data_IF_235615119968
#
_entry.id   IF_235615119968
#
_cell.length_a   1.000
_cell.length_b   1.000
_cell.length_c   1.000
_cell.angle_alpha   90.00
_cell.angle_beta   90.00
_cell.angle_gamma   90.00
#
_symmetry.space_group_name_H-M   'P 1'
#
loop_
_entity.id
_entity.type
_entity.pdbx_description
1 polymer ?
#
# COMPACT_ATOMS: atom_id res chain seq x y z
N UNK A 1 31.35 3.64 -8.22
CA UNK A 1 32.41 3.93 -8.49
C UNK A 1 33.27 2.72 -8.08
N UNK A 2 34.84 2.73 -8.81
CA UNK A 2 35.25 1.10 -8.86
C UNK A 2 36.60 1.54 -7.74
N UNK A 3 36.65 0.28 -7.10
CA UNK A 3 37.34 0.26 -5.69
C UNK A 3 38.70 -0.48 -6.32
N UNK A 4 39.91 -0.26 -5.98
CA UNK A 4 41.19 -1.20 -5.94
C UNK A 4 41.29 -1.67 -4.95
N UNK A 5 41.17 -3.39 -4.73
CA UNK A 5 41.78 -4.04 -3.56
C UNK A 5 43.60 -4.00 -3.81
N UNK A 6 44.09 -2.99 -3.36
CA UNK A 6 45.60 -3.47 -3.04
C UNK A 6 46.03 -5.07 -2.43
N UNK A 7 45.06 -5.69 -2.14
CA UNK A 7 45.50 -7.07 -1.32
C UNK A 7 45.21 -8.18 -2.23
N UNK A 8 44.15 -8.16 -2.63
CA UNK A 8 43.43 -9.06 -3.48
C UNK A 8 43.77 -8.91 -4.99
N UNK A 9 44.54 -7.50 -5.49
CA UNK A 9 44.81 -6.79 -6.48
C UNK A 9 44.02 -7.36 -7.57
N UNK A 10 42.58 -6.74 -7.03
CA UNK A 10 41.05 -6.82 -7.55
C UNK A 10 40.68 -5.42 -8.14
N UNK A 11 39.41 -5.34 -9.21
CA UNK A 11 38.75 -3.84 -9.50
C UNK A 11 37.87 -4.39 -8.86
N UNK A 12 37.05 -3.54 -8.04
CA UNK A 12 36.38 -3.86 -7.82
C UNK A 12 34.96 -3.06 -7.84
N UNK A 13 33.22 -2.81 -7.96
CA UNK A 13 32.84 -1.88 -7.52
C UNK A 13 32.16 -2.02 -6.03
N UNK A 14 31.64 -0.65 -6.13
CA UNK A 14 31.64 0.12 -4.42
C UNK A 14 30.78 -0.64 -4.32
N UNK A 15 29.55 -1.28 -4.98
CA UNK A 15 28.28 -1.88 -4.34
C UNK A 15 28.23 -3.64 -4.21
N UNK A 16 29.05 -4.43 -5.04
CA UNK A 16 29.62 -5.40 -4.72
C UNK A 16 30.34 -5.50 -3.37
N UNK A 17 31.31 -4.67 -3.07
CA UNK A 17 31.78 -4.46 -1.93
C UNK A 17 31.17 -4.39 -0.49
N UNK A 18 30.14 -2.98 -0.76
CA UNK A 18 28.95 -3.55 1.18
C UNK A 18 28.19 -4.51 0.78
N UNK A 19 27.50 -4.81 -0.56
CA UNK A 19 26.88 -6.20 -0.37
C UNK A 19 27.64 -7.50 0.40
N UNK A 20 29.06 -7.53 0.11
CA UNK A 20 29.84 -8.77 0.81
C UNK A 20 29.96 -8.45 2.13
N UNK A 21 30.05 -7.07 2.78
CA UNK A 21 30.84 -6.95 3.83
C UNK A 21 29.26 -6.57 4.48
N UNK A 22 28.09 -6.57 4.14
CA UNK A 22 26.54 -6.40 4.89
C UNK A 22 26.22 -8.18 5.06
N UNK A 23 26.63 -8.79 4.28
CA UNK A 23 26.83 -10.22 4.13
C UNK A 23 27.77 -11.20 4.64
N UNK A 24 28.44 -10.26 5.06
CA UNK A 24 29.62 -11.28 6.36
C UNK A 24 28.99 -11.00 7.75
N UNK A 25 29.51 -11.95 8.75
CA UNK A 25 29.64 -11.91 9.89
C UNK A 25 30.44 -11.38 10.52
N UNK A 26 29.84 -10.14 11.30
CA UNK A 26 28.51 -10.11 12.43
C UNK A 26 27.28 -9.36 11.13
N UNK A 27 27.78 -8.65 11.15
CA UNK A 27 26.57 -7.44 10.18
C UNK A 27 25.74 -8.23 9.49
N UNK A 28 25.65 -9.40 8.84
CA UNK A 28 24.67 -10.92 8.21
C UNK A 28 23.55 -10.73 9.44
N UNK A 29 23.79 -10.37 10.92
CA UNK A 29 22.93 -11.02 11.75
C UNK A 29 21.73 -10.03 11.36
N UNK A 30 22.10 -8.69 11.71
CA UNK A 30 21.51 -7.73 11.41
C UNK A 30 20.45 -7.43 10.46
N UNK A 31 20.43 -7.71 9.31
CA UNK A 31 19.76 -8.08 8.36
C UNK A 31 18.87 -9.39 8.06
N UNK A 32 19.35 -10.75 8.94
CA UNK A 32 18.51 -11.65 9.38
C UNK A 32 16.80 -11.34 9.66
N UNK A 33 17.22 -10.38 10.65
CA UNK A 33 15.52 -10.08 10.93
C UNK A 33 14.52 -9.33 9.88
N UNK A 34 14.94 -9.31 8.88
CA UNK A 34 14.48 -8.29 7.93
C UNK A 34 12.69 -9.37 7.28
N UNK A 35 12.00 -8.66 7.52
CA UNK A 35 10.43 -9.31 7.02
C UNK A 35 9.94 -8.71 5.77
N UNK A 36 9.32 -9.52 4.81
CA UNK A 36 9.10 -8.57 3.81
C UNK A 36 8.13 -9.29 2.95
N UNK A 37 6.69 -8.78 2.76
CA UNK A 37 5.53 -8.86 1.82
C UNK A 37 5.45 -10.12 1.50
N UNK A 38 6.41 -10.35 0.23
CA UNK A 38 6.58 -11.44 -0.46
C UNK A 38 6.85 -12.51 -0.12
N UNK A 39 7.14 -12.95 1.51
CA UNK A 39 7.79 -13.69 1.89
C UNK A 39 5.90 -14.13 2.16
N UNK A 40 5.53 -13.00 3.07
CA UNK A 40 3.93 -13.51 3.60
C UNK A 40 3.10 -14.02 2.47
N UNK A 41 3.22 -13.53 1.49
CA UNK A 41 2.05 -13.86 0.11
C UNK A 41 2.58 -15.33 -0.19
N UNK A 42 4.13 -15.41 -0.34
CA UNK A 42 4.38 -17.19 -0.24
C UNK A 42 3.89 -18.17 0.71
N UNK A 43 3.97 -17.76 1.59
CA UNK A 43 3.67 -18.28 2.89
C UNK A 43 1.87 -18.87 2.53
N UNK A 44 1.21 -17.90 2.41
CA UNK A 44 -0.27 -17.77 2.40
C UNK A 44 -0.78 -18.75 1.42
N UNK A 45 0.16 -18.90 -0.29
CA UNK A 45 -0.10 -19.27 -1.17
C UNK A 45 -0.07 -21.00 -0.78
N UNK A 46 1.01 -21.21 0.08
CA UNK A 46 1.41 -22.51 1.02
C UNK A 46 0.07 -23.12 1.65
N UNK A 47 -0.43 -22.24 2.51
CA UNK A 47 -1.13 -22.66 3.45
C UNK A 47 -2.83 -22.69 3.15
N UNK A 48 -3.12 -21.89 2.40
CA UNK A 48 -4.39 -21.91 2.15
C UNK A 48 -5.17 -22.06 0.70
N UNK A 49 -4.15 -22.35 -0.09
CA UNK A 49 -3.88 -21.51 -1.69
C UNK A 49 -4.03 -20.53 -1.98
N UNK A 50 -3.83 -19.61 -3.17
CA UNK A 50 -3.60 -18.48 -3.52
C UNK A 50 -5.43 -17.48 -3.34
N UNK A 51 -5.00 -16.56 -2.34
CA UNK A 51 -6.62 -15.76 -1.79
C UNK A 51 -6.85 -14.70 -3.32
N UNK A 52 -7.36 -14.50 -3.97
CA UNK A 52 -8.13 -14.02 -5.20
C UNK A 52 -8.77 -12.60 -4.54
N UNK A 53 -9.01 -11.52 -4.76
CA UNK A 53 -9.62 -9.98 -4.54
C UNK A 53 -11.15 -10.59 -5.15
N UNK A 54 -11.27 -11.44 -6.00
CA UNK A 54 -12.59 -11.92 -6.02
C UNK A 54 -13.27 -12.65 -4.82
N UNK A 55 -12.34 -13.45 -4.19
CA UNK A 55 -12.78 -14.07 -3.07
C UNK A 55 -13.53 -13.57 -2.15
N UNK A 56 -12.03 -12.40 -1.97
CA UNK A 56 -12.61 -11.85 -0.77
C UNK A 56 -13.75 -10.33 -0.88
N UNK A 57 -13.91 -10.13 -1.73
CA UNK A 57 -15.16 -9.54 -2.23
C UNK A 57 -16.02 -10.42 -1.98
N UNK A 58 -16.20 -11.36 -2.68
CA UNK A 58 -17.48 -12.30 -2.68
C UNK A 58 -18.02 -12.72 -0.69
N UNK A 59 -16.74 -13.09 -0.23
CA UNK A 59 -16.74 -13.01 1.11
C UNK A 59 -16.98 -12.22 1.58
N UNK A 60 -16.89 -10.89 1.62
CA UNK A 60 -17.62 -9.34 2.71
C UNK A 60 -18.76 -9.28 1.62
N UNK A 61 -19.20 -9.26 0.43
CA UNK A 61 -20.63 -9.33 0.22
C UNK A 61 -21.90 -10.19 0.57
N UNK A 62 -21.14 -11.62 0.71
CA UNK A 62 -21.42 -12.52 1.58
C UNK A 62 -22.19 -11.95 3.11
N UNK A 63 -21.00 -12.02 3.67
CA UNK A 63 -21.58 -10.95 5.01
C UNK A 63 -22.62 -10.14 5.31
N UNK A 64 -22.52 -8.90 4.08
CA UNK A 64 -23.01 -7.91 4.45
C UNK A 64 -24.27 -7.76 4.05
N UNK A 65 -24.64 -9.14 3.21
CA UNK A 65 -26.12 -10.12 3.02
C UNK A 65 -26.74 -10.69 3.73
N UNK A 66 -26.01 -11.37 4.77
CA UNK A 66 -26.30 -11.94 6.06
C UNK A 66 -26.44 -10.86 7.05
N UNK A 67 -26.19 -10.17 7.28
CA UNK A 67 -26.41 -8.87 8.18
C UNK A 67 -27.03 -8.36 7.62
N UNK A 68 -28.08 -8.07 6.75
CA UNK A 68 -29.27 -7.32 6.16
C UNK A 68 -30.56 -8.36 6.02
N UNK A 69 -29.92 -9.73 5.96
CA UNK A 69 -31.20 -10.68 6.12
C UNK A 69 -30.92 -11.22 7.50
N UNK A 70 -31.86 -10.14 8.56
CA UNK A 70 -32.44 -10.32 9.81
C UNK A 70 -33.61 -11.87 9.96
N UNK A 71 -32.75 -12.51 10.61
CA UNK A 71 -33.11 -13.82 10.75
C UNK A 71 -34.81 -13.72 10.84
N UNK A 72 -35.66 -14.38 9.43
CA UNK A 72 -36.67 -14.97 9.64
C UNK A 72 -36.89 -16.40 10.09
N UNK A 73 -37.66 -16.05 11.63
CA UNK A 73 -38.09 -16.89 12.90
C UNK A 73 -38.43 -18.72 12.19
N UNK A 74 -38.86 -18.53 10.64
CA UNK A 74 -39.40 -19.67 10.59
C UNK A 74 -38.04 -20.30 9.28
N UNK A 75 -37.33 -21.68 9.91
CA UNK A 75 -36.28 -22.54 8.96
C UNK A 75 -36.57 -22.67 7.37
N UNK A 76 -37.43 -21.99 6.84
CA UNK A 76 -37.14 -22.03 5.12
C UNK A 76 -35.61 -20.82 5.06
N UNK A 77 -35.45 -21.91 4.16
CA UNK A 77 -33.98 -21.02 3.36
C UNK A 77 -34.81 -20.58 1.79
N UNK A 78 -34.85 -19.06 1.89
CA UNK A 78 -35.53 -18.24 1.07
C UNK A 78 -34.68 -18.34 -0.30
N UNK A 79 -34.97 -18.58 -1.44
CA UNK A 79 -34.47 -18.55 -2.72
C UNK A 79 -33.27 -17.58 -2.86
N UNK A 80 -32.26 -17.49 -3.22
CA UNK A 80 -31.06 -16.68 -3.57
C UNK A 80 -31.71 -15.53 -4.64
N UNK A 81 -32.35 -14.76 -4.24
CA UNK A 81 -32.39 -13.39 -5.13
C UNK A 81 -31.09 -13.34 -6.01
N UNK A 82 -31.59 -13.47 -7.63
CA UNK A 82 -30.43 -12.60 -8.39
C UNK A 82 -30.19 -11.33 -8.06
N UNK A 83 -28.97 -11.07 -7.67
CA UNK A 83 -28.42 -10.20 -6.83
C UNK A 83 -28.59 -9.02 -8.23
N UNK A 84 -29.45 -8.02 -7.81
CA UNK A 84 -29.53 -6.73 -9.03
C UNK A 84 -28.08 -6.36 -8.99
N UNK A 85 -27.25 -5.86 -10.46
CA UNK A 85 -26.22 -5.00 -9.94
C UNK A 85 -26.06 -3.97 -9.51
N UNK A 86 -25.39 -3.50 -8.52
CA UNK A 86 -25.21 -3.02 -7.52
C UNK A 86 -24.73 -1.29 -8.02
N UNK A 87 -25.93 -0.80 -8.31
CA UNK A 87 -25.51 0.85 -9.05
C UNK A 87 -24.60 0.97 -8.01
N UNK A 88 -23.74 2.38 -7.95
CA UNK A 88 -22.55 2.53 -7.46
C UNK A 88 -23.49 3.84 -6.42
N UNK A 89 -24.45 4.59 -7.00
CA UNK A 89 -25.04 5.35 -6.26
C UNK A 89 -25.96 4.68 -5.16
N UNK A 90 -26.33 3.42 -5.49
CA UNK A 90 -27.30 3.15 -3.95
C UNK A 90 -26.33 3.14 -2.58
N UNK A 91 -24.81 3.26 -3.19
CA UNK A 91 -24.05 3.01 -1.45
C UNK A 91 -23.69 4.16 -0.64
N UNK A 92 -24.91 4.24 0.63
CA UNK A 92 -24.43 5.37 1.02
C UNK A 92 -23.33 5.86 1.87
N UNK A 93 -21.87 4.82 1.38
CA UNK A 93 -21.19 5.24 1.87
C UNK A 93 -19.80 6.46 0.93
N UNK A 94 -20.14 5.93 -0.28
CA UNK A 94 -19.90 6.30 -1.25
C UNK A 94 -20.00 8.02 -1.47
N UNK A 95 -21.45 7.89 -0.94
CA UNK A 95 -21.97 9.83 -0.43
C UNK A 95 -21.42 10.53 0.67
N UNK A 96 -21.73 9.19 1.72
CA UNK A 96 -20.87 9.78 2.89
C UNK A 96 -19.33 10.41 2.57
N UNK A 97 -18.79 9.72 1.80
CA UNK A 97 -17.16 10.35 1.65
C UNK A 97 -17.14 11.09 0.36
N UNK A 98 -18.07 12.05 -0.49
CA UNK A 98 -18.35 12.55 -0.94
C UNK A 98 -17.79 11.62 -2.70
N UNK A 99 -17.93 10.74 -3.12
CA UNK A 99 -17.55 10.32 -4.30
C UNK A 99 -19.00 10.23 -5.03
N UNK A 100 -19.24 10.75 -5.91
CA UNK A 100 -20.20 11.44 -6.90
C UNK A 100 -19.64 10.41 -8.48
N UNK A 101 -20.89 10.41 -9.57
CA UNK A 101 -20.72 10.06 -10.42
C UNK A 101 -19.37 10.53 -11.30
N UNK A 102 -19.40 12.04 -11.59
CA UNK A 102 -18.24 12.08 -11.76
C UNK A 102 -16.73 12.09 -11.46
N UNK A 103 -16.31 12.17 -10.21
CA UNK A 103 -15.57 11.72 -10.38
C UNK A 103 -14.89 10.34 -10.19
N UNK A 104 -15.88 9.01 -10.22
CA UNK A 104 -15.67 7.65 -10.30
C UNK A 104 -15.52 7.99 -12.25
N UNK A 105 -16.34 8.72 -13.09
CA UNK A 105 -15.84 8.73 -14.61
C UNK A 105 -14.91 9.70 -14.69
N UNK A 106 -14.56 11.01 -14.17
CA UNK A 106 -13.36 11.53 -14.53
C UNK A 106 -11.87 11.10 -13.82
N UNK A 107 -11.81 10.41 -12.15
CA UNK A 107 -10.94 9.90 -11.80
C UNK A 107 -10.70 8.97 -11.75
N UNK A 108 -11.59 8.10 -11.67
CA UNK A 108 -11.22 7.06 -10.78
C UNK A 108 -11.10 5.33 -12.11
N UNK A 109 -12.15 5.97 -13.26
CA UNK A 109 -12.35 5.04 -14.59
C UNK A 109 -10.58 5.21 -15.21
N UNK A 110 -10.41 6.32 -15.23
CA UNK A 110 -8.67 6.66 -15.93
C UNK A 110 -8.02 5.66 -15.49
N UNK A 111 -8.02 5.89 -14.26
CA UNK A 111 -6.86 5.30 -12.80
C UNK A 111 -7.05 3.70 -13.36
N UNK A 112 -7.65 3.25 -13.42
CA UNK A 112 -8.11 1.91 -13.71
C UNK A 112 -7.74 1.20 -15.12
N UNK A 113 -8.29 2.07 -15.94
CA UNK A 113 -8.35 1.48 -17.21
C UNK A 113 -6.43 1.94 -18.18
N UNK A 114 -6.21 2.94 -17.90
CA UNK A 114 -4.80 3.01 -18.64
C UNK A 114 -3.60 3.44 -17.37
N UNK A 115 -4.05 2.79 -16.12
CA UNK A 115 -2.64 2.82 -15.23
C UNK A 115 -2.23 4.05 -14.83
N UNK A 116 -2.94 5.61 -14.83
CA UNK A 116 -2.48 6.62 -14.94
C UNK A 116 -3.08 7.20 -14.27
N UNK A 117 -2.43 8.20 -13.22
CA UNK A 117 -3.35 9.35 -13.14
C UNK A 117 -4.31 10.33 -14.02
N UNK A 118 -5.28 10.63 -13.78
CA UNK A 118 -6.67 11.38 -14.90
C UNK A 118 -5.80 12.71 -15.16
N UNK A 119 -5.78 12.79 -16.47
CA UNK A 119 -4.77 14.40 -16.93
C UNK A 119 -6.48 15.63 -17.10
N UNK A 120 -6.14 16.57 -17.48
CA UNK A 120 -7.16 17.88 -16.76
C UNK A 120 -6.19 19.03 -17.66
N UNK A 121 -6.98 19.92 -17.61
CA UNK A 121 -6.80 20.99 -18.06
C UNK A 121 -7.08 22.27 -17.60
N UNK A 122 -6.73 23.26 -17.70
CA UNK A 122 -7.55 24.55 -17.02
C UNK A 122 -6.84 25.05 -15.53
N UNK A 123 -7.38 25.84 -15.50
CA UNK A 123 -7.15 26.05 -13.54
C UNK A 123 -8.44 25.32 -12.74
N UNK A 124 -7.91 25.78 -11.89
CA UNK A 124 -9.11 25.29 -10.56
C UNK A 124 -9.52 26.44 -10.49
N UNK A 125 -10.70 26.75 -11.25
CA UNK A 125 -11.91 27.60 -10.52
C UNK A 125 -12.65 27.73 -9.54
N UNK A 126 -12.86 26.13 -8.42
CA UNK A 126 -13.32 25.78 -7.33
C UNK A 126 -12.99 27.27 -6.26
N UNK A 127 -13.96 27.68 -5.45
CA UNK A 127 -13.73 28.21 -4.37
C UNK A 127 -12.61 27.38 -3.10
N UNK A 128 -11.74 28.28 -3.01
CA UNK A 128 -10.69 27.68 -1.73
C UNK A 128 -12.04 26.56 -0.54
N UNK A 129 -11.28 25.56 -0.44
CA UNK A 129 -12.20 25.04 0.70
C UNK A 129 -12.41 25.09 2.21
N UNK A 130 -11.99 26.49 2.59
CA UNK A 130 -12.74 27.21 3.90
C UNK A 130 -13.89 28.05 3.18
N UNK A 131 -13.75 28.43 2.15
CA UNK A 131 -15.19 29.57 1.78
C UNK A 131 -16.02 28.54 0.75
N UNK A 132 -15.74 27.56 0.75
CA UNK A 132 -16.46 26.80 -0.03
C UNK A 132 -18.15 26.48 0.69
N UNK A 133 -19.17 26.77 0.04
CA UNK A 133 -20.98 26.58 0.78
C UNK A 133 -20.98 24.75 0.54
N UNK A 134 -20.23 24.04 -0.07
CA UNK A 134 -20.14 22.70 0.16
C UNK A 134 -19.21 21.98 1.03
N UNK A 135 -19.45 21.27 1.61
CA UNK A 135 -18.60 20.21 2.52
C UNK A 135 -17.15 19.71 2.06
N UNK A 136 -16.12 20.33 1.75
CA UNK A 136 -14.97 19.69 0.96
C UNK A 136 -14.25 18.80 2.21
N UNK A 137 -14.05 17.51 1.22
CA UNK A 137 -12.98 16.34 2.40
C UNK A 137 -11.44 16.83 2.95
N UNK A 138 -11.39 16.26 3.85
CA UNK A 138 -10.24 17.09 4.66
C UNK A 138 -8.86 17.12 3.83
N UNK A 139 -8.45 16.25 2.79
CA UNK A 139 -7.41 16.61 2.36
C UNK A 139 -7.72 18.13 0.99
N UNK A 140 -9.00 18.12 1.07
CA UNK A 140 -8.57 19.44 0.44
C UNK A 140 -8.08 20.46 0.59
N UNK A 141 -8.16 20.98 2.12
CA UNK A 141 -7.72 21.84 3.28
C UNK A 141 -5.85 22.07 3.23
N UNK A 142 -5.29 20.72 2.34
CA UNK A 142 -3.99 20.47 2.54
C UNK A 142 -3.78 20.96 1.32
N UNK A 143 -2.61 21.73 1.02
CA UNK A 143 -2.21 22.15 -0.44
C UNK A 143 -0.29 21.20 -0.30
N UNK A 144 -0.31 20.60 -1.53
CA UNK A 144 1.16 19.99 -2.12
C UNK A 144 2.43 21.02 -2.05
N UNK A 145 3.09 21.45 -0.97
CA UNK A 145 4.19 22.43 -0.99
C UNK A 145 5.01 21.93 -2.32
N UNK A 146 5.44 22.45 -3.56
CA UNK A 146 6.83 22.53 -4.14
C UNK A 146 7.56 22.99 -3.99
N UNK A 147 9.02 22.54 -4.48
CA UNK A 147 10.30 23.11 -4.36
C UNK A 147 10.41 24.10 -5.21
N UNK A 148 11.00 25.89 -5.05
CA UNK A 148 11.43 26.59 -6.01
C UNK A 148 12.72 27.11 -5.37
N UNK A 149 13.68 27.63 -6.44
CA UNK A 149 14.99 28.38 -6.79
C UNK A 149 15.84 27.64 -5.57
N UNK A 150 15.65 27.40 -4.27
CA UNK A 150 16.73 26.88 -3.36
C UNK A 150 16.84 25.29 -3.58
N UNK A 151 16.10 24.42 -3.96
CA UNK A 151 16.77 23.44 -4.27
C UNK A 151 15.19 23.21 -5.45
N UNK A 152 16.35 21.99 -6.53
CA UNK A 152 15.20 21.92 -7.82
C UNK A 152 14.53 20.67 -7.71
N UNK A 153 12.94 21.13 -8.28
CA UNK A 153 12.17 19.06 -8.14
C UNK A 153 13.37 18.09 -8.99
N UNK A 154 12.70 16.61 -8.49
CA UNK A 154 13.74 16.13 -9.35
C UNK A 154 12.26 14.89 -10.00
N UNK A 155 12.97 14.69 -11.43
CA UNK A 155 11.67 14.21 -12.55
C UNK A 155 11.46 12.30 -11.51
N UNK A 156 10.17 12.08 -11.64
CA UNK A 156 9.84 11.10 -11.34
C UNK A 156 10.34 10.29 -11.99
N UNK A 157 10.38 10.32 -13.39
CA UNK A 157 10.23 9.16 -14.68
C UNK A 157 11.84 9.34 -15.19
N UNK A 158 12.61 10.40 -15.16
CA UNK A 158 13.70 10.21 -15.92
C UNK A 158 14.81 9.92 -14.32
N UNK A 159 14.64 10.31 -13.38
CA UNK A 159 15.00 9.89 -12.02
C UNK A 159 14.85 9.09 -10.94
N UNK A 160 13.78 7.97 -11.43
CA UNK A 160 13.32 7.12 -10.88
C UNK A 160 13.92 6.12 -9.94
N UNK A 161 15.13 6.24 -10.38
CA UNK A 161 16.37 5.36 -9.64
C UNK A 161 16.67 5.72 -8.35
N UNK A 162 16.58 7.12 -8.50
CA UNK A 162 16.87 7.96 -7.12
C UNK A 162 16.21 8.09 -5.88
N UNK A 163 14.98 7.57 -6.51
CA UNK A 163 13.52 7.51 -5.25
C UNK A 163 13.23 6.35 -5.09
N UNK A 164 12.82 6.03 -3.79
CA UNK A 164 12.21 4.84 -3.48
C UNK A 164 10.87 4.97 -2.59
N UNK A 165 10.08 4.27 -2.61
CA UNK A 165 8.70 4.31 -1.61
C UNK A 165 8.95 2.93 -0.37
N UNK A 166 9.57 2.68 -0.68
CA UNK A 166 10.21 1.27 0.43
C UNK A 166 9.89 1.95 1.81
N UNK A 167 8.81 1.61 2.55
CA UNK A 167 7.91 1.72 3.97
C UNK A 167 8.39 0.85 4.96
N UNK A 168 9.62 0.98 5.78
CA UNK A 168 9.66 -0.38 6.99
C UNK A 168 8.15 0.02 8.03
N UNK A 169 7.79 -0.93 8.36
CA UNK A 169 6.59 -1.24 9.31
C UNK A 169 7.13 -2.25 10.88
N UNK A 170 6.83 -1.00 11.53
CA UNK A 170 7.69 -1.76 13.00
C UNK A 170 8.00 -0.83 14.09
N UNK A 171 8.23 -1.51 15.16
CA UNK A 171 9.03 -0.41 16.49
C UNK A 171 10.29 -0.16 15.73
N UNK A 172 10.27 0.97 15.97
CA UNK A 172 12.10 1.50 16.35
C UNK A 172 12.66 1.38 17.76
N UNK A 173 14.01 1.13 17.48
CA UNK A 173 15.13 0.25 18.26
C UNK A 173 15.47 2.14 18.31
N UNK A 174 16.88 1.84 19.32
CA UNK A 174 17.46 2.81 19.56
C UNK A 174 18.75 3.13 18.10
N UNK A 175 19.00 4.34 17.76
CA UNK A 175 19.96 4.56 16.67
C UNK A 175 20.58 4.25 17.01
N UNK A 176 21.40 4.58 17.93
CA UNK A 176 22.88 4.71 18.56
C UNK A 176 23.22 3.40 18.80
N UNK A 177 22.74 2.26 18.80
CA UNK A 177 22.95 0.94 19.36
C UNK A 177 22.51 0.05 18.29
N UNK A 178 23.62 -0.93 17.40
CA UNK A 178 23.49 -1.49 16.40
C UNK A 178 22.71 -2.70 16.52
N UNK A 179 21.80 -2.96 16.98
CA UNK A 179 20.83 -4.08 17.08
C UNK A 179 20.19 -5.04 16.28
N UNK A 180 19.76 -6.09 16.44
CA UNK A 180 19.09 -7.07 15.50
C UNK A 180 18.04 -6.37 15.73
N UNK A 181 17.25 -6.34 16.52
CA UNK A 181 15.53 -5.13 16.69
C UNK A 181 15.76 -3.95 15.91
N UNK A 182 16.61 -3.57 15.30
CA UNK A 182 16.33 -2.40 14.17
C UNK A 182 15.80 -2.72 12.71
N UNK A 183 16.19 -3.79 12.49
CA UNK A 183 15.54 -4.55 11.04
C UNK A 183 14.58 -5.33 11.17
N UNK A 184 14.18 -5.77 12.77
CA UNK A 184 12.94 -6.86 12.85
C UNK A 184 11.75 -6.26 12.75
N UNK A 185 11.57 -5.46 11.24
CA UNK A 185 10.73 -4.89 10.77
C UNK A 185 10.10 -5.62 9.33
N UNK A 186 8.88 -5.18 9.35
CA UNK A 186 8.09 -5.38 7.96
C UNK A 186 8.33 -4.86 7.10
N UNK A 187 9.10 -5.10 5.87
CA UNK A 187 9.27 -4.04 4.54
C UNK A 187 8.19 -4.18 3.64
N UNK A 188 7.68 -3.18 3.04
CA UNK A 188 7.21 -2.67 2.26
C UNK A 188 7.88 -1.91 1.15
N UNK A 189 7.48 -2.21 -0.09
CA UNK A 189 8.15 -1.71 -1.46
C UNK A 189 7.61 -0.66 -1.59
N UNK A 190 6.22 -0.29 -1.08
CA UNK A 190 5.45 0.74 -1.80
C UNK A 190 4.26 0.74 -0.21
N UNK A 191 4.07 2.10 0.25
CA UNK A 191 2.87 2.25 0.96
C UNK A 191 1.33 1.98 0.49
N UNK A 192 1.16 1.46 -0.50
CA UNK A 192 -0.21 1.13 -0.84
C UNK A 192 -0.27 -0.67 -1.26
N UNK A 193 -1.13 -0.62 -0.22
CA UNK A 193 -1.50 -2.38 0.33
C UNK A 193 -2.57 -2.70 -0.59
N UNK A 194 -2.75 -3.64 -1.32
CA UNK A 194 -4.08 -4.41 -1.84
C UNK A 194 -5.14 -4.90 -0.51
N UNK A 195 -6.15 -5.48 -1.12
CA UNK A 195 -6.88 -6.21 0.32
C UNK A 195 -6.18 -7.67 0.26
N UNK A 196 -5.98 -8.26 -0.48
CA UNK A 196 -4.76 -9.57 -0.38
C UNK A 196 -3.90 -9.19 0.61
N UNK A 197 -3.22 -7.93 0.45
CA UNK A 197 -1.91 -7.88 1.58
C UNK A 197 -2.35 -7.27 2.34
N UNK A 198 -3.70 -6.80 2.61
CA UNK A 198 -3.95 -6.54 3.97
C UNK A 198 -4.11 -7.64 4.86
N UNK A 199 -5.31 -8.53 3.79
CA UNK A 199 -5.60 -9.89 4.45
C UNK A 199 -4.03 -11.25 4.85
N UNK A 200 -3.41 -11.27 4.32
CA UNK A 200 -2.24 -12.00 4.43
C UNK A 200 -1.14 -11.09 5.28
N UNK A 201 -1.01 -9.63 5.50
CA UNK A 201 -0.40 -9.49 6.59
C UNK A 201 -0.98 -9.38 7.78
N UNK A 202 -2.48 -9.25 8.20
CA UNK A 202 -3.28 -8.92 8.87
C UNK A 202 -2.61 -10.39 10.20
N UNK A 203 -3.00 -11.50 9.51
CA UNK A 203 -3.18 -12.95 9.40
C UNK A 203 -1.70 -13.39 10.56
N UNK A 204 -0.46 -13.23 9.40
CA UNK A 204 0.65 -13.57 10.20
C UNK A 204 1.69 -12.49 10.96
N UNK A 205 0.99 -11.45 11.07
CA UNK A 205 2.05 -10.13 12.10
C UNK A 205 1.48 -10.27 13.48
N UNK A 206 0.42 -10.03 13.73
CA UNK A 206 -0.43 -10.03 15.05
C UNK A 206 -0.24 -11.62 15.35
N UNK A 207 0.16 -12.79 14.97
CA UNK A 207 0.87 -13.89 15.58
C UNK A 207 2.13 -13.65 15.94
N UNK A 208 3.13 -13.16 15.31
CA UNK A 208 4.01 -12.92 15.35
C UNK A 208 5.05 -11.55 16.66
N UNK A 209 4.35 -10.61 16.27
CA UNK A 209 4.31 -9.46 17.79
C UNK A 209 3.74 -10.13 19.08
N UNK A 210 3.10 -10.98 19.31
CA UNK A 210 2.60 -11.65 20.85
C UNK A 210 3.48 -12.49 21.24
N UNK A 211 4.61 -12.48 21.28
CA UNK A 211 6.06 -13.58 21.42
C UNK A 211 7.44 -12.01 21.77
#
# INVERSE_FOLDING_TARGET
MLLVDTVEKKIEEDNDLKLRIALSRPHKKLSSARIYLDQFRKNDVLSHGAITSEYLIKRELDIQWSENSGTSETGRRLPKKRHKDLHLDEDRRLMAFSYTPDTFAMLIAPMIKERKEALGSMGNDAALACLSDYSPQIFSYFQQLFAQVTNPPIDPFREQIVMSLRCPIGPESNLLEPSEELEARLILEQPVLSLIDLEVSSSNFFAKLSK
#
